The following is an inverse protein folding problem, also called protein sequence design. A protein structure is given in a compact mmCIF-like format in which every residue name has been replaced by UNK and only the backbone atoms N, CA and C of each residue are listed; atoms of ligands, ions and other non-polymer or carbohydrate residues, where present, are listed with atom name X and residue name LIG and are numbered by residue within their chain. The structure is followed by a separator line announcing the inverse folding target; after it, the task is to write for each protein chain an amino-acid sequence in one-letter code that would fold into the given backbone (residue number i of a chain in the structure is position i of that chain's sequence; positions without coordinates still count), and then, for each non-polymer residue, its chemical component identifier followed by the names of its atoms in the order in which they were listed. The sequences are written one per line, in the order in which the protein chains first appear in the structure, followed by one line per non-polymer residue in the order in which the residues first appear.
data_IF_515241907028
#
_entry.id   IF_515241907028
#
_cell.length_a   1.000
_cell.length_b   1.000
_cell.length_c   1.000
_cell.angle_alpha   90.00
_cell.angle_beta   90.00
_cell.angle_gamma   90.00
#
_symmetry.space_group_name_H-M   'P 1'
#
loop_
_entity.id
_entity.type
_entity.pdbx_description
1 polymer ?
#
# COMPACT_ATOMS: atom_id res chain seq x y z
N UNK A 1 22.66 -17.08 23.77
CA UNK A 1 22.89 -17.17 22.42
C UNK A 1 22.09 -16.70 21.66
N UNK A 2 22.11 -15.80 20.94
CA UNK A 2 21.27 -14.92 20.54
C UNK A 2 21.64 -14.02 19.42
N UNK A 3 22.75 -14.30 19.02
CA UNK A 3 23.76 -13.71 17.82
C UNK A 3 23.83 -13.92 16.10
N UNK A 4 23.04 -15.30 16.32
CA UNK A 4 23.07 -15.79 14.28
C UNK A 4 22.04 -15.17 14.00
N UNK A 5 20.84 -14.74 14.06
CA UNK A 5 19.76 -14.41 13.26
C UNK A 5 19.76 -13.34 12.81
N UNK A 6 20.58 -12.15 13.33
CA UNK A 6 20.35 -10.79 12.80
C UNK A 6 21.51 -10.68 11.29
N UNK A 7 22.71 -10.93 11.17
CA UNK A 7 23.43 -11.72 10.54
C UNK A 7 22.97 -12.44 9.34
N UNK A 8 21.75 -13.55 8.99
CA UNK A 8 21.26 -13.72 7.91
C UNK A 8 20.32 -12.84 7.51
N UNK A 9 19.95 -11.94 7.68
CA UNK A 9 18.63 -10.94 7.39
C UNK A 9 19.41 -9.61 6.48
N UNK A 10 20.53 -9.40 7.12
CA UNK A 10 21.62 -8.35 6.57
C UNK A 10 21.93 -8.92 5.39
N UNK A 11 22.66 -10.33 5.54
CA UNK A 11 22.83 -10.73 4.36
C UNK A 11 22.16 -10.77 2.66
N UNK A 12 20.71 -11.10 3.26
CA UNK A 12 19.42 -10.96 2.24
C UNK A 12 19.54 -9.77 1.22
N UNK A 13 19.34 -8.70 2.38
CA UNK A 13 19.45 -7.28 1.97
C UNK A 13 20.57 -7.19 1.47
N UNK A 14 21.45 -7.13 2.02
CA UNK A 14 23.00 -6.89 1.15
C UNK A 14 23.51 -8.09 0.02
N UNK A 15 22.93 -9.07 -0.07
CA UNK A 15 22.64 -10.05 -1.87
C UNK A 15 21.86 -8.90 -2.79
N UNK A 16 20.59 -8.94 -2.08
CA UNK A 16 20.05 -7.98 -3.00
C UNK A 16 20.08 -6.58 -3.65
N UNK A 17 20.98 -6.07 -2.64
CA UNK A 17 21.63 -4.83 -3.47
C UNK A 17 22.89 -4.78 -4.13
N UNK A 18 23.60 -6.06 -4.21
CA UNK A 18 24.72 -6.42 -5.10
C UNK A 18 24.06 -6.86 -6.56
N UNK A 19 22.66 -7.60 -6.66
CA UNK A 19 21.95 -7.45 -8.15
C UNK A 19 21.24 -6.40 -7.47
N UNK A 20 21.30 -5.65 -8.47
CA UNK A 20 20.58 -4.75 -8.21
C UNK A 20 19.20 -4.61 -8.71
N UNK A 21 18.35 -4.08 -8.19
CA UNK A 21 16.97 -4.32 -7.50
C UNK A 21 16.33 -4.38 -9.79
N UNK A 22 17.13 -5.17 -10.19
CA UNK A 22 16.93 -5.59 -11.43
C UNK A 22 15.73 -6.59 -11.90
N UNK A 23 14.65 -6.85 -11.93
CA UNK A 23 14.13 -7.70 -12.50
C UNK A 23 13.82 -8.58 -11.66
N UNK A 24 12.57 -8.43 -10.64
CA UNK A 24 11.44 -9.37 -10.69
C UNK A 24 10.43 -8.73 -11.54
N UNK A 25 10.64 -8.95 -13.06
CA UNK A 25 9.60 -8.82 -13.81
C UNK A 25 8.53 -9.73 -13.52
N UNK A 26 7.72 -9.24 -12.88
CA UNK A 26 6.33 -9.79 -12.69
C UNK A 26 4.95 -8.93 -13.62
N UNK A 27 5.66 -8.16 -14.35
CA UNK A 27 4.49 -7.22 -14.87
C UNK A 27 4.89 -6.99 -16.42
N UNK A 28 4.79 -7.59 -17.26
CA UNK A 28 5.03 -7.06 -18.75
C UNK A 28 3.94 -6.19 -18.88
N UNK A 29 4.17 -4.88 -19.85
CA UNK A 29 2.81 -3.96 -19.94
C UNK A 29 2.36 -4.54 -21.18
N UNK A 30 0.55 -4.35 -20.57
CA UNK A 30 -0.51 -4.77 -21.68
C UNK A 30 -0.17 -3.40 -22.39
N UNK A 31 -0.56 -4.06 -23.94
CA UNK A 31 -0.89 -3.14 -24.92
C UNK A 31 -2.17 -2.39 -24.71
N UNK A 32 -1.72 -0.64 -25.35
CA UNK A 32 -3.27 -0.22 -25.04
C UNK A 32 -4.22 -0.16 -26.45
N UNK A 33 -5.43 -1.02 -25.54
CA UNK A 33 -6.62 -0.81 -26.47
C UNK A 33 -7.32 0.03 -25.94
N UNK A 34 -7.48 0.93 -27.76
CA UNK A 34 -8.53 2.22 -27.10
C UNK A 34 -9.59 1.69 -27.47
N UNK A 35 -10.85 1.82 -26.58
CA UNK A 35 -12.41 1.71 -26.43
C UNK A 35 -12.94 3.02 -26.05
N UNK A 36 -13.35 3.10 -27.47
CA UNK A 36 -14.12 4.77 -27.65
C UNK A 36 -15.42 4.16 -26.14
N UNK A 37 -15.44 5.88 -26.03
CA UNK A 37 -16.74 5.80 -25.20
C UNK A 37 -17.77 6.36 -25.99
N UNK A 38 -19.09 5.84 -25.77
CA UNK A 38 -20.66 6.30 -25.77
C UNK A 38 -21.43 7.01 -24.33
N UNK A 39 -21.11 7.98 -24.66
CA UNK A 39 -22.07 8.93 -23.39
C UNK A 39 -24.25 8.36 -23.15
N UNK A 40 -24.00 8.12 -21.77
CA UNK A 40 -25.74 8.63 -21.86
C UNK A 40 -26.02 6.82 -21.47
N UNK A 41 -25.95 6.36 -20.21
CA UNK A 41 -26.98 5.53 -19.67
C UNK A 41 -26.41 5.22 -17.84
N UNK A 42 -27.45 5.67 -17.49
CA UNK A 42 -27.35 5.71 -15.21
C UNK A 42 -27.70 4.32 -15.05
N UNK A 43 -26.98 3.50 -16.33
CA UNK A 43 -27.26 1.96 -15.29
C UNK A 43 -25.97 1.30 -14.80
N UNK A 44 -26.01 1.44 -13.21
CA UNK A 44 -24.95 0.97 -11.97
C UNK A 44 -24.63 -0.20 -12.93
N UNK A 45 -23.21 -0.05 -14.15
CA UNK A 45 -22.36 -1.01 -14.88
C UNK A 45 -21.66 -1.37 -13.69
N UNK A 46 -22.11 -2.65 -13.32
CA UNK A 46 -21.56 -3.48 -12.11
C UNK A 46 -20.12 -4.00 -13.26
N UNK A 47 -19.42 -3.08 -13.16
CA UNK A 47 -17.68 -3.32 -13.61
C UNK A 47 -17.11 -4.61 -12.82
N UNK A 48 -17.09 -5.75 -13.85
CA UNK A 48 -16.79 -7.10 -13.05
C UNK A 48 -15.28 -6.98 -13.26
N UNK A 49 -14.90 -7.78 -11.86
CA UNK A 49 -13.22 -8.31 -11.68
C UNK A 49 -12.67 -8.35 -12.61
N UNK A 50 -13.19 -8.93 -14.02
CA UNK A 50 -12.53 -9.68 -15.08
C UNK A 50 -12.07 -8.10 -16.24
N UNK A 51 -12.84 -6.96 -15.44
CA UNK A 51 -12.59 -5.70 -16.49
C UNK A 51 -12.10 -4.93 -15.36
N UNK A 52 -11.70 -4.95 -14.21
CA UNK A 52 -10.96 -4.67 -13.45
C UNK A 52 -9.23 -3.83 -13.63
N UNK A 53 -9.23 -2.39 -13.87
CA UNK A 53 -7.56 -1.69 -13.84
C UNK A 53 -6.82 -2.49 -12.44
N UNK A 54 -6.97 -2.92 -12.03
CA UNK A 54 -6.64 -3.10 -10.39
C UNK A 54 -6.44 -4.38 -10.59
N UNK A 55 -7.43 -5.27 -11.42
CA UNK A 55 -7.27 -6.76 -11.03
C UNK A 55 -6.02 -7.91 -10.73
N UNK A 56 -4.69 -7.39 -11.59
CA UNK A 56 -3.21 -7.95 -11.53
C UNK A 56 -2.88 -7.44 -10.07
N UNK A 57 -3.32 -6.86 -9.39
CA UNK A 57 -3.06 -6.34 -7.92
C UNK A 57 -3.70 -7.12 -7.17
N UNK A 58 -5.18 -7.56 -7.57
CA UNK A 58 -6.14 -7.96 -6.03
C UNK A 58 -6.17 -9.17 -6.48
N UNK A 59 -5.64 -9.46 -7.24
CA UNK A 59 -6.80 -11.02 -7.44
C UNK A 59 -5.08 -11.69 -8.60
N UNK A 60 -5.44 -13.17 -8.15
CA UNK A 60 -4.69 -14.56 -8.62
C UNK A 60 -4.90 -14.20 -10.04
N UNK A 61 -3.39 -14.25 -10.78
CA UNK A 61 -3.21 -14.62 -12.06
C UNK A 61 -3.77 -16.36 -12.41
N UNK A 62 -4.30 -16.61 -13.43
CA UNK A 62 -4.81 -17.74 -14.12
C UNK A 62 -5.85 -18.70 -13.55
N UNK A 63 -7.18 -17.60 -13.24
CA UNK A 63 -8.37 -18.21 -12.57
C UNK A 63 -9.30 -18.43 -13.88
N UNK A 64 -9.70 -19.07 -14.02
CA UNK A 64 -10.99 -19.64 -14.71
C UNK A 64 -11.68 -18.77 -14.76
N UNK A 65 -13.02 -18.48 -15.87
CA UNK A 65 -14.40 -17.74 -16.53
C UNK A 65 -15.07 -18.04 -15.33
N UNK A 66 -15.10 -19.00 -14.64
CA UNK A 66 -15.78 -19.52 -13.40
C UNK A 66 -15.85 -19.00 -12.21
N UNK A 67 -14.59 -19.33 -11.92
CA UNK A 67 -13.59 -18.80 -10.71
C UNK A 67 -14.12 -16.94 -10.31
N UNK A 68 -13.64 -16.76 -11.60
CA UNK A 68 -13.50 -14.95 -11.73
C UNK A 68 -14.99 -15.10 -11.10
N UNK A 69 -16.52 -15.20 -12.23
CA UNK A 69 -17.61 -15.23 -11.91
C UNK A 69 -18.60 -15.43 -10.32
N UNK A 70 -17.57 -16.13 -9.70
CA UNK A 70 -17.91 -17.01 -8.21
C UNK A 70 -16.78 -15.36 -7.35
N UNK A 71 -15.88 -14.72 -7.59
CA UNK A 71 -15.09 -14.21 -6.66
C UNK A 71 -16.24 -12.61 -7.13
N UNK A 72 -16.56 -12.46 -8.47
CA UNK A 72 -17.32 -11.07 -8.89
C UNK A 72 -19.00 -11.02 -7.75
N UNK A 73 -19.36 -12.73 -7.76
CA UNK A 73 -20.70 -12.59 -6.56
C UNK A 73 -20.60 -12.83 -5.61
N UNK A 74 -19.23 -13.09 -4.85
CA UNK A 74 -18.59 -12.62 -3.89
C UNK A 74 -18.58 -11.37 -3.37
N UNK A 75 -18.02 -10.94 -4.36
CA UNK A 75 -18.07 -9.09 -3.84
C UNK A 75 -19.34 -8.50 -4.61
N UNK A 76 -19.97 -8.46 -3.47
CA UNK A 76 -21.40 -7.69 -2.93
C UNK A 76 -21.46 -6.19 -3.55
N UNK A 77 -20.75 -5.72 -2.58
CA UNK A 77 -20.92 -4.12 -2.88
C UNK A 77 -20.05 -3.64 -2.86
N UNK A 78 -19.74 -2.38 -4.04
CA UNK A 78 -19.08 -1.54 -3.73
C UNK A 78 -19.01 -0.75 -2.75
N UNK A 79 -18.39 0.31 -2.08
CA UNK A 79 -18.73 1.45 -1.09
C UNK A 79 -18.02 3.04 -1.81
N UNK A 80 -18.45 3.68 -1.58
CA UNK A 80 -18.02 4.88 -1.90
C UNK A 80 -17.36 5.48 -0.24
N UNK A 81 -15.80 5.53 -0.52
CA UNK A 81 -15.64 6.40 1.15
C UNK A 81 -15.04 7.80 0.98
N UNK A 82 -15.55 9.01 1.38
CA UNK A 82 -15.52 9.93 1.82
C UNK A 82 -14.03 10.59 2.52
N UNK A 83 -13.08 11.75 1.49
CA UNK A 83 -12.51 12.07 2.54
C UNK A 83 -12.21 12.11 3.59
N UNK A 84 -11.94 11.81 4.76
CA UNK A 84 -11.60 11.58 6.15
C UNK A 84 -12.93 11.01 6.80
N UNK A 85 -13.39 10.14 5.58
CA UNK A 85 -14.67 9.18 6.41
C UNK A 85 -13.52 7.89 7.20
N UNK A 86 -13.99 7.24 8.20
CA UNK A 86 -13.53 6.02 8.71
C UNK A 86 -14.11 4.48 7.93
N UNK A 87 -13.63 4.13 7.55
CA UNK A 87 -13.96 2.96 6.91
C UNK A 87 -14.65 1.81 7.59
N UNK A 88 -13.76 1.40 9.02
CA UNK A 88 -14.02 0.88 10.01
C UNK A 88 -12.76 1.26 11.16
N UNK A 89 -13.63 1.28 12.57
CA UNK A 89 -12.77 1.45 14.01
C UNK A 89 -12.38 0.81 14.45
N UNK A 90 -11.22 0.81 15.01
CA UNK A 90 -10.66 -0.20 16.32
C UNK A 90 -11.71 -0.07 17.05
N UNK A 91 -11.63 -1.89 17.82
CA UNK A 91 -12.67 -2.66 17.96
C UNK A 91 -13.93 -3.08 17.47
N UNK A 92 -14.27 -2.36 16.37
CA UNK A 92 -15.16 -2.89 15.57
C UNK A 92 -15.17 -4.12 15.02
N UNK A 93 -16.76 -5.07 15.10
CA UNK A 93 -16.69 -6.36 14.35
C UNK A 93 -15.95 -6.70 13.08
N UNK A 94 -15.00 -7.45 13.15
CA UNK A 94 -14.51 -7.90 11.58
C UNK A 94 -15.44 -8.92 10.98
N UNK A 95 -15.96 -8.19 9.98
CA UNK A 95 -16.68 -9.13 8.78
C UNK A 95 -16.27 -9.11 6.83
N UNK A 96 -15.29 -8.15 7.15
CA UNK A 96 -14.81 -7.80 5.73
C UNK A 96 -13.55 -7.71 5.53
N UNK A 97 -12.71 -8.28 4.93
CA UNK A 97 -11.19 -7.31 3.77
C UNK A 97 -12.38 -6.27 2.56
N UNK A 98 -10.91 -5.41 3.34
CA UNK A 98 -11.11 -4.50 1.64
C UNK A 98 -10.52 -4.11 0.77
N UNK A 99 -10.57 -4.42 -0.72
CA UNK A 99 -9.43 -3.97 -1.69
C UNK A 99 -10.39 -2.53 -1.81
N UNK A 100 -8.80 -1.83 -2.18
CA UNK A 100 -9.30 -0.11 -2.24
C UNK A 100 -9.16 -0.35 -4.11
N UNK A 101 -10.11 -0.10 -4.05
CA UNK A 101 -10.14 0.33 -5.92
C UNK A 101 -9.01 1.65 -6.18
N UNK A 102 -9.66 2.52 -5.76
CA UNK A 102 -9.45 3.95 -6.32
C UNK A 102 -8.92 4.42 -4.73
N UNK A 103 -8.04 5.71 -4.56
CA UNK A 103 -8.12 6.13 -3.12
C UNK A 103 -6.85 5.75 -2.69
N UNK A 104 -6.52 6.48 -1.34
CA UNK A 104 -5.27 6.28 -0.53
C UNK A 104 -6.03 5.90 0.80
N UNK A 105 -6.04 5.02 2.06
CA UNK A 105 -6.21 5.28 2.98
C UNK A 105 -5.07 5.39 4.38
N UNK A 106 -5.19 6.41 5.19
CA UNK A 106 -4.17 5.05 6.47
C UNK A 106 -4.67 4.35 7.43
N UNK A 107 -4.47 3.71 7.90
CA UNK A 107 -4.41 2.83 9.20
C UNK A 107 -3.60 3.87 10.34
N UNK A 108 -4.54 3.80 11.96
CA UNK A 108 -3.87 4.44 13.08
C UNK A 108 -4.32 3.38 14.24
N UNK A 109 -3.42 3.60 14.83
CA UNK A 109 -3.77 3.28 15.92
C UNK A 109 -4.06 4.45 17.47
N UNK A 110 -5.26 4.70 17.97
CA UNK A 110 -5.16 5.68 18.53
C UNK A 110 -4.16 5.35 20.23
N UNK A 111 -3.50 5.71 20.96
CA UNK A 111 -2.82 5.76 21.68
C UNK A 111 -3.58 6.43 22.61
N UNK A 112 -3.08 6.01 24.38
CA UNK A 112 -3.99 6.12 25.54
C UNK A 112 -3.56 7.51 25.88
N UNK A 113 -3.33 8.72 25.10
CA UNK A 113 -2.57 9.73 25.82
C UNK A 113 -3.48 10.19 24.51
N UNK A 114 -4.02 10.41 23.78
CA UNK A 114 -4.62 10.88 22.67
C UNK A 114 -4.17 11.23 21.55
N UNK A 115 -2.99 10.57 21.75
CA UNK A 115 -2.19 10.67 20.15
C UNK A 115 -2.13 9.99 19.07
N UNK A 116 -2.79 9.90 17.95
CA UNK A 116 -2.66 8.79 16.66
C UNK A 116 -1.44 8.59 16.17
N UNK A 117 -0.95 7.16 16.70
CA UNK A 117 -0.03 6.84 16.10
C UNK A 117 0.08 6.31 14.46
N UNK A 118 -0.03 6.69 13.53
CA UNK A 118 -0.33 6.09 11.84
C UNK A 118 0.72 4.79 11.48
N UNK A 119 0.11 3.72 11.28
CA UNK A 119 0.43 2.51 11.27
C UNK A 119 1.18 2.10 9.71
N UNK A 120 0.34 2.48 8.71
CA UNK A 120 0.49 2.18 7.80
C UNK A 120 -0.32 3.16 6.67
N UNK A 121 -0.12 3.30 5.32
CA UNK A 121 -0.17 4.04 4.14
C UNK A 121 -0.78 3.22 3.16
N UNK A 122 -2.41 2.73 2.47
CA UNK A 122 -2.32 1.88 1.51
C UNK A 122 -3.18 2.40 0.10
N UNK A 123 -2.98 2.55 -0.73
CA UNK A 123 -3.55 2.84 -2.16
C UNK A 123 -4.11 1.59 -2.82
N UNK A 124 -4.76 2.24 -4.23
CA UNK A 124 -5.40 1.19 -4.97
C UNK A 124 -4.82 -0.10 -5.00
N UNK A 125 -5.20 -1.56 -5.29
CA UNK A 125 -4.90 -2.49 -5.52
C UNK A 125 -4.16 -3.33 -4.46
N UNK A 126 -4.47 -2.53 -2.82
CA UNK A 126 -4.05 -3.25 -1.84
C UNK A 126 -4.90 -3.55 -1.29
N UNK A 127 -4.95 -4.46 -0.38
CA UNK A 127 -6.10 -4.56 0.94
C UNK A 127 -6.19 -4.34 2.24
N UNK A 128 -7.34 -3.92 2.74
CA UNK A 128 -7.11 -3.88 4.32
C UNK A 128 -7.95 -4.23 5.21
N UNK A 129 -8.32 -4.44 6.17
CA UNK A 129 -8.44 -5.00 7.56
C UNK A 129 -8.04 -6.27 7.79
N UNK A 130 -7.14 -6.56 7.38
CA UNK A 130 -6.22 -7.98 7.69
C UNK A 130 -6.04 -8.23 9.72
N UNK A 131 -5.90 -7.13 10.15
CA UNK A 131 -5.75 -6.67 11.02
C UNK A 131 -6.65 -7.62 12.40
N UNK A 132 -8.29 -7.89 11.57
CA UNK A 132 -9.39 -8.45 12.21
C UNK A 132 -9.24 -9.60 12.27
N UNK A 133 -8.39 -9.78 11.65
CA UNK A 133 -8.23 -12.13 11.27
C UNK A 133 -8.50 -12.43 12.50
N UNK A 134 -7.54 -11.85 13.25
CA UNK A 134 -7.16 -12.80 14.92
C UNK A 134 -7.98 -12.89 15.79
N UNK A 135 -8.72 -11.44 16.10
CA UNK A 135 -9.22 -11.44 17.13
C UNK A 135 -11.36 -11.22 17.04
N UNK A 136 -11.22 -11.45 15.94
CA UNK A 136 -13.10 -10.96 14.77
C UNK A 136 -13.23 -9.91 14.99
N UNK A 137 -12.33 -8.72 15.87
CA UNK A 137 -12.29 -7.28 15.99
C UNK A 137 -11.31 -6.19 15.45
N UNK A 138 -11.19 -5.30 14.55
CA UNK A 138 -10.20 -4.24 13.82
C UNK A 138 -9.49 -3.80 15.45
N UNK A 139 -8.10 -4.16 15.12
CA UNK A 139 -7.16 -3.13 16.02
C UNK A 139 -6.54 -1.87 15.60
N UNK A 140 -7.14 -1.38 14.20
CA UNK A 140 -6.70 -0.04 14.04
C UNK A 140 -8.08 0.51 13.21
N UNK A 141 -7.72 1.97 13.18
CA UNK A 141 -9.09 3.10 12.13
C UNK A 141 -8.59 2.93 10.94
N UNK A 142 -9.15 2.81 9.89
CA UNK A 142 -8.90 3.00 8.78
C UNK A 142 -9.94 4.28 8.08
N UNK A 143 -8.51 5.06 7.99
CA UNK A 143 -9.34 6.71 7.44
C UNK A 143 -8.85 6.92 5.75
N UNK A 144 -10.00 7.53 5.19
CA UNK A 144 -9.58 7.80 4.06
C UNK A 144 -8.84 9.10 3.57
N UNK A 145 -7.86 9.22 2.92
CA UNK A 145 -6.96 10.44 2.54
C UNK A 145 -7.93 11.09 1.12
N UNK A 146 -8.60 10.45 0.65
CA UNK A 146 -9.16 11.05 -0.61
C UNK A 146 -10.44 10.39 -1.23
N UNK A 147 -11.14 11.14 -1.64
CA UNK A 147 -12.65 10.29 -2.19
C UNK A 147 -12.13 8.72 -2.55
N UNK A 148 -12.50 7.91 -2.24
CA UNK A 148 -12.07 6.73 -2.10
C UNK A 148 -13.33 5.69 -2.79
N UNK A 149 -13.03 4.69 -3.62
CA UNK A 149 -13.52 3.48 -3.68
C UNK A 149 -13.32 2.13 -3.51
N UNK A 150 -13.85 1.56 -2.73
CA UNK A 150 -13.62 0.05 -1.86
C UNK A 150 -14.96 -1.26 -2.36
N UNK A 151 -13.92 -2.34 -2.64
CA UNK A 151 -14.56 -3.51 -2.70
C UNK A 151 -14.28 -4.43 -1.33
N UNK A 152 -16.12 -4.49 -1.07
CA UNK A 152 -16.21 -5.44 0.32
C UNK A 152 -16.16 -6.72 -0.43
N UNK A 153 -15.39 -7.85 0.74
CA UNK A 153 -14.99 -8.78 0.56
C UNK A 153 -15.33 -9.37 2.31
N UNK A 154 -16.61 -10.76 2.08
CA UNK A 154 -16.65 -10.86 3.32
C UNK A 154 -15.67 -12.07 3.37
N UNK A 155 -15.04 -12.17 4.48
CA UNK A 155 -14.12 -12.75 4.93
C UNK A 155 -14.45 -14.33 4.83
N UNK A 156 -15.57 -15.05 5.32
CA UNK A 156 -15.92 -16.36 5.63
C UNK A 156 -16.45 -17.11 4.49
N UNK A 157 -16.27 -15.85 3.38
CA UNK A 157 -16.88 -16.12 1.66
C UNK A 157 -15.33 -16.23 0.65
N UNK A 158 -14.42 -15.50 1.54
CA UNK A 158 -12.92 -15.89 0.80
C UNK A 158 -12.33 -17.13 1.54
N UNK A 159 -12.66 -17.34 2.85
CA UNK A 159 -12.28 -18.78 3.04
C UNK A 159 -12.85 -19.79 2.77
N UNK A 160 -13.83 -19.48 2.21
CA UNK A 160 -14.92 -20.99 1.97
C UNK A 160 -14.27 -21.00 0.04
N UNK A 161 -13.95 -19.83 -0.38
CA UNK A 161 -13.67 -20.28 -1.38
C UNK A 161 -11.91 -20.45 -1.79
N UNK A 162 -11.41 -20.28 -1.12
CA UNK A 162 -9.92 -20.68 -0.91
C UNK A 162 -9.49 -21.68 -0.91
N UNK A 163 -10.65 -22.54 0.02
CA UNK A 163 -10.74 -24.14 0.18
C UNK A 163 -11.05 -24.18 -1.17
N UNK A 164 -11.42 -24.50 -1.82
CA UNK A 164 -12.46 -24.43 -3.34
C UNK A 164 -11.28 -24.41 -4.47
N UNK A 165 -10.25 -23.16 -4.59
CA UNK A 165 -9.83 -21.96 -5.34
C UNK A 165 -8.63 -22.47 -4.67
N UNK A 166 -7.73 -22.99 -5.31
CA UNK A 166 -6.16 -22.85 -4.34
C UNK A 166 -5.31 -22.10 -5.05
N UNK A 167 -5.64 -21.51 -6.28
CA UNK A 167 -5.33 -20.17 -6.87
C UNK A 167 -5.09 -19.02 -6.35
N UNK A 168 -6.57 -18.62 -5.42
CA UNK A 168 -6.94 -18.06 -4.49
C UNK A 168 -6.38 -18.13 -2.94
N UNK A 169 -6.11 -19.38 -2.63
CA UNK A 169 -5.59 -19.42 -1.42
C UNK A 169 -4.19 -18.99 -1.41
N UNK A 170 -3.71 -19.40 -2.46
CA UNK A 170 -2.01 -19.09 -2.56
C UNK A 170 -1.92 -17.75 -2.82
N UNK A 171 -2.88 -16.82 -3.33
CA UNK A 171 -3.22 -15.18 -3.39
C UNK A 171 -3.16 -14.86 -2.23
N UNK A 172 -3.77 -15.28 -1.35
CA UNK A 172 -4.03 -15.04 0.21
C UNK A 172 -3.04 -14.79 1.19
N UNK A 173 -2.14 -15.97 0.89
CA UNK A 173 -0.96 -16.44 1.65
C UNK A 173 0.29 -14.90 0.84
N UNK A 174 -0.01 -14.68 -0.15
CA UNK A 174 1.04 -13.96 -1.00
C UNK A 174 0.96 -13.04 -0.44
N UNK A 175 -0.63 -12.32 -0.40
CA UNK A 175 -0.70 -10.67 0.12
C UNK A 175 -0.10 -10.87 1.83
N UNK A 176 -0.53 -11.70 2.52
CA UNK A 176 -0.51 -12.04 4.29
C UNK A 176 1.05 -11.86 4.21
N UNK A 177 2.16 -12.49 3.51
CA UNK A 177 3.29 -12.25 3.51
C UNK A 177 4.13 -11.29 2.75
N UNK A 178 3.22 -10.53 1.99
CA UNK A 178 3.74 -9.24 1.37
C UNK A 178 3.69 -8.48 2.94
N UNK A 179 2.71 -7.89 3.45
CA UNK A 179 2.28 -7.41 4.51
C UNK A 179 3.64 -7.86 5.91
N UNK A 180 3.73 -8.98 6.11
CA UNK A 180 4.59 -9.38 6.94
C UNK A 180 6.04 -8.36 6.54
N UNK A 181 6.53 -8.70 5.24
CA UNK A 181 7.45 -8.14 5.01
C UNK A 181 7.23 -6.31 4.87
N UNK A 182 6.47 -5.83 4.46
CA UNK A 182 6.28 -4.60 5.00
C UNK A 182 6.84 -4.02 6.22
N UNK A 183 5.47 -5.03 7.46
CA UNK A 183 6.08 -3.95 8.68
C UNK A 183 7.55 -4.48 9.04
N UNK A 184 8.34 -5.48 8.57
CA UNK A 184 9.41 -5.57 9.14
C UNK A 184 10.46 -4.61 8.46
N UNK A 185 10.31 -3.87 7.38
CA UNK A 185 10.85 -2.61 6.58
C UNK A 185 10.60 -1.79 7.62
N UNK A 186 9.03 -1.23 7.95
CA UNK A 186 8.81 -0.56 8.39
C UNK A 186 9.44 -0.65 9.73
N UNK A 187 9.17 -1.62 10.31
CA UNK A 187 10.69 -2.45 12.08
C UNK A 187 12.23 -1.85 11.55
N UNK A 188 12.85 -1.79 10.66
CA UNK A 188 13.89 -1.81 10.12
C UNK A 188 14.21 -0.15 10.58
N UNK A 189 13.38 0.22 9.53
CA UNK A 189 13.48 2.08 9.21
C UNK A 189 13.02 2.59 10.76
N UNK A 190 12.33 2.22 11.63
CA UNK A 190 12.21 3.20 13.05
C UNK A 190 13.58 2.48 13.56
N UNK A 191 14.10 1.39 13.84
CA UNK A 191 15.25 0.89 14.61
C UNK A 191 16.23 1.34 14.44
N UNK A 192 16.43 1.41 13.17
CA UNK A 192 18.26 1.55 12.69
C UNK A 192 18.67 2.53 12.10
N UNK A 193 17.50 3.70 11.08
CA UNK A 193 17.58 4.48 10.18
C UNK A 193 17.44 6.03 10.63
N UNK A 194 18.05 7.10 10.50
CA UNK A 194 17.72 8.29 11.02
C UNK A 194 16.80 9.25 10.18
N UNK A 195 16.81 10.31 10.56
CA UNK A 195 15.72 10.81 10.30
C UNK A 195 15.64 11.52 8.84
N UNK A 196 16.48 11.84 7.87
CA UNK A 196 16.98 11.51 6.62
C UNK A 196 17.34 10.19 5.93
N UNK A 197 17.60 9.09 6.44
CA UNK A 197 17.27 7.96 5.51
C UNK A 197 15.96 7.51 5.73
N UNK A 198 15.33 8.05 6.90
CA UNK A 198 13.57 7.24 6.93
C UNK A 198 12.60 7.55 5.48
N UNK A 199 12.77 9.42 5.73
CA UNK A 199 12.44 10.16 4.46
C UNK A 199 12.46 9.77 3.13
N UNK A 200 13.88 9.15 2.91
CA UNK A 200 13.88 9.26 1.63
C UNK A 200 13.68 7.54 1.85
N UNK A 201 13.57 6.73 2.10
CA UNK A 201 13.31 5.11 2.03
C UNK A 201 11.47 5.57 2.28
N UNK A 202 11.22 6.17 2.79
CA UNK A 202 9.36 6.95 2.60
C UNK A 202 9.28 6.95 1.10
N UNK A 203 9.65 8.03 0.82
CA UNK A 203 9.83 8.44 -0.72
C UNK A 203 10.10 7.71 -1.80
N UNK A 204 10.84 6.53 -1.35
CA UNK A 204 11.26 6.02 -2.61
C UNK A 204 10.27 4.20 -2.85
N UNK A 205 10.04 3.86 -1.63
CA UNK A 205 8.97 3.27 -1.53
C UNK A 205 7.88 4.05 -1.49
N UNK A 206 7.19 4.96 -1.95
CA UNK A 206 5.91 5.69 -2.18
C UNK A 206 6.21 5.97 -4.31
N UNK A 207 7.06 6.02 -4.56
CA UNK A 207 7.42 6.56 -5.87
C UNK A 207 7.34 4.88 -6.71
N UNK A 208 7.98 3.95 -5.75
CA UNK A 208 7.68 1.85 -6.65
C UNK A 208 6.57 1.75 -6.56
N UNK A 209 5.78 2.14 -5.59
CA UNK A 209 4.21 1.46 -5.35
C UNK A 209 3.52 2.30 -6.25
N UNK A 210 3.46 3.66 -6.82
CA UNK A 210 3.08 4.63 -7.71
C UNK A 210 3.77 4.07 -8.71
N UNK A 211 4.30 3.81 -9.43
CA UNK A 211 5.04 2.91 -10.54
C UNK A 211 4.70 1.96 -11.10
N UNK A 212 4.37 1.13 -9.99
CA UNK A 212 3.78 -0.60 -10.45
C UNK A 212 2.22 -0.26 -10.68
N UNK A 213 1.42 0.76 -10.10
CA UNK A 213 0.57 1.01 -10.95
C UNK A 213 -0.02 2.17 -11.82
N UNK A 214 1.18 2.20 -12.51
CA UNK A 214 1.30 3.03 -14.25
C UNK A 214 1.45 4.78 -13.78
N UNK A 215 1.98 5.00 -12.54
CA UNK A 215 2.16 6.24 -12.58
C UNK A 215 3.60 6.66 -12.63
N UNK A 216 3.71 8.02 -12.54
CA UNK A 216 5.10 8.68 -12.52
C UNK A 216 6.05 8.17 -11.70
N UNK A 217 7.22 7.42 -11.40
CA UNK A 217 8.40 7.25 -10.26
C UNK A 217 8.98 8.65 -10.16
N UNK A 218 8.84 9.91 -10.50
CA UNK A 218 9.49 10.70 -10.04
C UNK A 218 8.66 11.74 -9.55
N UNK A 219 7.28 11.86 -10.41
CA UNK A 219 6.66 12.77 -9.58
C UNK A 219 5.30 12.25 -8.66
N UNK A 220 5.17 12.84 -7.54
CA UNK A 220 3.94 12.31 -6.30
C UNK A 220 3.35 13.49 -6.11
N UNK A 221 2.08 12.88 -5.59
CA UNK A 221 1.34 13.70 -4.78
C UNK A 221 0.99 12.96 -3.39
N UNK A 222 1.76 13.70 -2.54
CA UNK A 222 1.33 13.29 -1.35
C UNK A 222 0.02 13.47 -0.67
N UNK A 223 -0.89 12.32 -0.56
CA UNK A 223 -1.78 11.68 -0.24
C UNK A 223 -2.42 12.62 1.66
N UNK A 224 -1.03 11.78 2.29
CA UNK A 224 -0.58 12.34 3.43
C UNK A 224 -0.37 13.85 4.05
N UNK A 225 -1.11 13.99 5.30
CA UNK A 225 0.28 15.48 5.77
C UNK A 225 1.67 14.95 6.30
N UNK A 226 2.21 16.07 6.35
CA UNK A 226 3.98 16.11 6.84
C UNK A 226 3.80 15.27 8.54
N UNK A 227 2.83 15.34 8.95
CA UNK A 227 2.28 15.56 10.63
C UNK A 227 2.22 13.46 10.48
N UNK A 228 1.30 13.49 9.51
CA UNK A 228 1.04 11.91 9.41
C UNK A 228 1.95 11.14 9.08
N UNK A 229 2.99 11.93 7.89
CA UNK A 229 4.35 11.21 7.61
C UNK A 229 5.17 10.82 8.71
N UNK A 230 4.83 12.07 9.69
CA UNK A 230 6.26 12.21 11.02
C UNK A 230 5.61 10.74 12.07
N UNK A 231 4.16 11.13 12.16
CA UNK A 231 3.67 9.64 12.79
C UNK A 231 4.06 8.70 11.96
N UNK A 232 4.26 8.46 11.07
CA UNK A 232 4.53 7.07 10.60
C UNK A 232 5.87 6.54 10.48
N UNK A 233 6.61 7.25 10.26
CA UNK A 233 8.64 7.47 10.57
C UNK A 233 8.98 7.73 11.81
N UNK A 234 7.85 7.93 13.11
CA UNK A 234 8.08 8.42 14.25
C UNK A 234 9.31 9.56 14.49
N UNK A 235 8.78 10.76 13.83
CA UNK A 235 9.70 11.92 13.46
C UNK A 235 8.39 12.86 13.90
N UNK A 236 8.81 13.59 14.45
CA UNK A 236 8.40 15.17 14.59
C UNK A 236 7.90 16.18 13.26
N UNK A 237 7.08 17.13 13.28
CA UNK A 237 6.55 17.86 12.25
C UNK A 237 7.81 18.46 11.84
N UNK A 238 8.37 19.24 12.89
CA UNK A 238 9.13 19.87 12.41
C UNK A 238 10.95 19.32 11.93
N UNK A 239 10.62 17.98 12.04
CA UNK A 239 12.07 17.52 11.68
C UNK A 239 11.50 16.80 9.93
N UNK A 240 10.35 16.60 10.00
CA UNK A 240 9.73 16.28 8.53
C UNK A 240 10.21 17.32 7.43
N UNK A 241 9.45 18.38 7.73
CA UNK A 241 9.71 20.14 7.20
C UNK A 241 11.25 20.25 7.30
N UNK A 242 12.21 20.28 8.20
CA UNK A 242 13.36 20.61 8.24
C UNK A 242 14.14 19.27 7.19
N UNK A 243 14.04 18.22 7.25
CA UNK A 243 14.48 17.43 6.46
C UNK A 243 14.12 17.32 4.60
N UNK A 244 12.83 18.07 4.16
CA UNK A 244 12.23 18.25 3.20
C UNK A 244 12.97 19.55 2.62
N UNK A 245 12.84 20.57 3.36
CA UNK A 245 13.78 21.34 3.07
C UNK A 245 15.14 21.31 2.65
N UNK A 246 16.07 20.64 3.13
CA UNK A 246 17.28 20.29 3.12
C UNK A 246 17.54 19.56 1.90
N UNK A 247 16.33 18.43 1.57
CA UNK A 247 16.85 17.28 0.32
C UNK A 247 16.13 18.81 -1.00
N UNK A 248 15.00 19.88 -0.80
CA UNK A 248 15.19 20.57 -1.57
C UNK A 248 16.48 22.03 -2.43
N UNK A 249 17.02 21.86 -1.04
CA UNK A 249 18.63 22.75 -1.06
C UNK A 249 19.67 22.16 -1.88
N UNK A 250 20.20 20.49 -1.52
CA UNK A 250 20.57 19.71 -2.24
C UNK A 250 20.35 18.88 -3.10
N UNK A 251 19.18 20.02 -3.94
CA UNK A 251 18.76 19.28 -5.26
C UNK A 251 18.76 18.37 -5.73
N UNK A 252 18.04 17.52 -4.44
CA UNK A 252 17.40 16.17 -4.63
C UNK A 252 15.94 15.80 -5.01
N UNK A 253 15.24 16.73 -4.38
CA UNK A 253 13.88 16.95 -4.52
C UNK A 253 13.35 18.67 -4.83
N UNK A 254 12.18 18.56 -5.49
CA UNK A 254 11.22 19.86 -5.48
C UNK A 254 10.17 19.32 -4.94
N UNK A 255 9.40 20.88 -4.27
CA UNK A 255 8.57 20.04 -3.34
C UNK A 255 7.27 21.63 -3.43
N UNK A 256 6.42 21.30 -4.06
CA UNK A 256 5.25 22.59 -4.40
C UNK A 256 4.22 21.68 -3.47
N UNK A 257 3.73 22.53 -2.55
CA UNK A 257 2.46 22.07 -1.53
C UNK A 257 2.40 20.66 -1.31
N UNK A 258 2.16 19.60 -1.94
CA UNK A 258 1.73 18.31 -1.81
C UNK A 258 2.29 17.62 -3.00
N UNK A 259 2.65 18.58 -3.90
CA UNK A 259 3.83 17.62 -5.31
C UNK A 259 5.07 17.61 -4.79
N UNK A 260 5.78 16.44 -4.81
CA UNK A 260 7.09 16.14 -4.76
C UNK A 260 7.66 15.37 -6.23
N UNK A 261 8.49 16.65 -6.17
CA UNK A 261 9.28 15.96 -8.25
C UNK A 261 10.51 15.70 -7.16
N UNK A 262 10.96 14.14 -7.67
CA UNK A 262 12.41 13.28 -7.01
C UNK A 262 12.82 14.07 -8.04
N UNK A 263 13.87 14.46 -8.00
CA UNK A 263 15.36 15.13 -9.26
C UNK A 263 16.24 14.48 -9.33
N UNK A 264 16.94 13.58 -8.02
CA UNK A 264 17.63 12.84 -8.31
C UNK A 264 17.38 11.40 -7.47
N UNK A 265 17.12 10.42 -8.03
CA UNK A 265 16.68 9.38 -7.55
C UNK A 265 18.27 8.73 -6.77
N UNK A 266 18.83 8.79 -7.43
CA UNK A 266 20.10 7.98 -6.83
C UNK A 266 20.98 8.41 -5.58
N UNK A 267 20.69 9.74 -5.76
CA UNK A 267 21.18 10.35 -4.43
C UNK A 267 20.22 10.07 -2.78
N UNK A 268 18.64 9.94 -2.78
CA UNK A 268 17.97 9.29 -2.45
C UNK A 268 18.03 8.19 -1.87
N UNK A 269 18.45 7.23 -2.69
CA UNK A 269 19.18 5.59 -2.51
C UNK A 269 20.80 5.38 -1.89
N UNK A 270 21.49 6.44 -2.46
CA UNK A 270 22.89 6.58 -1.68
C UNK A 270 22.20 7.08 0.30
N UNK A 271 21.84 8.33 0.06
CA UNK A 271 21.08 8.49 1.77
C UNK A 271 20.53 7.04 2.49
N UNK A 272 19.61 5.86 1.88
CA UNK A 272 19.15 4.88 2.43
C UNK A 272 20.29 4.06 2.56
N UNK A 273 21.62 3.79 1.73
CA UNK A 273 22.52 2.66 1.43
C UNK A 273 23.69 3.58 1.89
N UNK A 274 24.19 4.11 2.88
CA UNK A 274 25.73 4.89 2.76
C UNK A 274 26.69 3.92 2.85
N UNK A 275 27.08 3.80 1.37
CA UNK A 275 28.80 3.47 1.45
C UNK A 275 29.74 3.13 3.07
#
# INVERSE_FOLDING_TARGET
MCRLGLFSILILINQAGKAGWGQFDIYQPLAKNNVKIDPMNHETIKIACANCNMRELCMPIGLSQDELNRIDEMIGSRRKVKRGETLFHNGEKFTNLYAIRTGFFKTCIASEDGRDQVTGFQMAGEIIGMDGIVNDHHTCDAVALEDAEICAMPFAEIETLSREVNALQHHVHKIMSREIVREHGVMLLLGSMRAEERLAAFLLNLAQRLHSRGFSQSELILRMTREEIGSYLGLKLETISRTFSRFVEDGIVAVKQRHVHILNTQALQDIVNPK
#
